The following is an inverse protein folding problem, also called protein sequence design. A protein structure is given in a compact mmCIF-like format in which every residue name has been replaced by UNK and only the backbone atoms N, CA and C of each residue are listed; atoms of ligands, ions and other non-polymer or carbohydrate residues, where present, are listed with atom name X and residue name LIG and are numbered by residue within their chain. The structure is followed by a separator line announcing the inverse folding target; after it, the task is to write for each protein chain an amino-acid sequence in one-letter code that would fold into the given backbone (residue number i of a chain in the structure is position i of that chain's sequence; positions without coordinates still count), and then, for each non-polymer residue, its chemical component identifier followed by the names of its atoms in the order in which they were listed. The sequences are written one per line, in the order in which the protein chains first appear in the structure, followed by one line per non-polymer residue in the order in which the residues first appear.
data_IF_488722150007
#
_entry.id   IF_488722150007
#
_cell.length_a   1.000
_cell.length_b   1.000
_cell.length_c   1.000
_cell.angle_alpha   90.00
_cell.angle_beta   90.00
_cell.angle_gamma   90.00
#
_symmetry.space_group_name_H-M   'P 1'
#
loop_
_entity.id
_entity.type
_entity.pdbx_description
1 polymer ?
#
# COMPACT_ATOMS: atom_id res chain seq x y z
N UNK A 1 -15.77 5.30 -0.56
CA UNK A 1 -13.87 4.28 -0.72
C UNK A 1 -13.56 5.81 -0.05
N UNK A 2 -14.33 6.57 0.86
CA UNK A 2 -13.93 7.79 0.90
C UNK A 2 -12.67 7.84 1.85
N UNK A 3 -12.19 7.19 2.56
CA UNK A 3 -11.34 6.83 3.18
C UNK A 3 -9.86 5.55 3.08
N UNK A 4 -9.90 5.12 2.04
CA UNK A 4 -8.92 3.71 1.58
C UNK A 4 -8.72 4.46 0.66
N UNK A 5 -7.23 4.28 0.41
CA UNK A 5 -6.27 3.89 -0.62
C UNK A 5 -6.28 2.68 -1.45
N UNK A 6 -6.14 2.04 -2.48
CA UNK A 6 -6.01 1.14 -3.24
C UNK A 6 -4.49 1.20 -4.05
N UNK A 7 -3.68 0.56 -3.72
CA UNK A 7 -2.02 0.13 -4.57
C UNK A 7 -2.38 -0.76 -4.88
N UNK A 8 -2.22 -0.78 -6.08
CA UNK A 8 -2.25 -1.92 -7.11
C UNK A 8 -1.03 -1.99 -7.85
N UNK A 9 -0.90 -3.58 -8.02
CA UNK A 9 0.12 -4.07 -9.04
C UNK A 9 -0.41 -5.52 -9.15
N UNK A 10 -0.85 -5.58 -10.33
CA UNK A 10 -1.88 -6.84 -11.13
C UNK A 10 -0.55 -7.64 -11.30
N UNK A 11 -0.92 -8.92 -11.62
CA UNK A 11 0.18 -9.97 -12.15
C UNK A 11 0.40 -9.56 -13.58
N UNK A 12 -0.15 -8.78 -14.02
CA UNK A 12 0.31 -8.04 -15.68
C UNK A 12 0.90 -7.16 -15.49
N UNK A 13 1.51 -7.04 -14.28
CA UNK A 13 2.39 -5.93 -14.41
C UNK A 13 4.01 -6.26 -14.01
N UNK A 14 4.99 -5.40 -14.30
CA UNK A 14 6.04 -6.30 -14.11
C UNK A 14 6.60 -6.14 -12.67
N UNK A 15 7.05 -7.40 -12.39
CA UNK A 15 7.81 -7.82 -11.37
C UNK A 15 8.05 -6.42 -10.48
N UNK A 16 8.98 -6.11 -10.95
CA UNK A 16 9.77 -4.54 -9.86
C UNK A 16 8.97 -3.71 -9.00
N UNK A 17 7.41 -3.66 -10.03
CA UNK A 17 6.08 -3.04 -9.60
C UNK A 17 5.31 -3.76 -8.51
N UNK A 18 5.38 -5.27 -8.51
CA UNK A 18 5.20 -5.72 -7.56
C UNK A 18 5.67 -5.99 -6.40
N UNK A 19 7.00 -5.95 -6.59
CA UNK A 19 8.00 -5.80 -5.03
C UNK A 19 7.82 -4.02 -4.57
N UNK A 20 8.16 -3.49 -5.67
CA UNK A 20 7.37 -1.82 -4.82
C UNK A 20 6.40 -1.15 -4.17
N UNK A 21 5.30 -2.36 -4.37
CA UNK A 21 4.08 -1.57 -3.95
C UNK A 21 3.74 -2.19 -2.59
N UNK A 22 4.12 -2.84 -1.71
CA UNK A 22 3.97 -2.75 -0.73
C UNK A 22 5.03 -1.95 -0.10
N UNK A 23 5.58 -1.40 0.01
CA UNK A 23 6.87 -0.55 0.75
C UNK A 23 5.62 1.22 -0.35
N UNK A 24 5.18 1.68 -1.19
CA UNK A 24 4.60 2.34 -1.76
C UNK A 24 3.03 2.50 -0.55
N UNK A 25 2.34 1.30 -0.24
CA UNK A 25 1.25 1.15 0.51
C UNK A 25 1.92 1.23 2.59
N UNK A 26 3.21 1.41 2.81
CA UNK A 26 3.87 1.55 3.72
C UNK A 26 3.58 2.94 3.95
N UNK A 27 4.75 3.88 2.98
CA UNK A 27 4.71 5.09 2.88
C UNK A 27 3.73 6.05 3.19
N UNK A 28 2.47 5.63 2.45
CA UNK A 28 0.93 6.12 1.99
C UNK A 28 0.71 6.34 3.71
N UNK A 29 0.72 4.90 4.45
CA UNK A 29 0.16 4.51 6.22
C UNK A 29 0.68 5.36 6.49
N UNK A 30 2.23 5.50 6.62
CA UNK A 30 2.99 6.51 7.69
C UNK A 30 2.81 7.39 7.80
N UNK A 31 2.36 8.27 6.33
CA UNK A 31 2.05 9.87 6.47
C UNK A 31 0.85 10.16 7.29
N UNK A 32 -0.20 9.53 7.44
CA UNK A 32 -1.51 9.57 8.08
C UNK A 32 -0.89 9.07 9.31
N UNK A 33 -0.31 8.11 9.54
CA UNK A 33 0.30 7.50 11.12
C UNK A 33 0.79 8.76 11.76
N UNK A 34 2.04 9.36 10.68
CA UNK A 34 2.50 10.53 11.50
C UNK A 34 1.72 12.16 11.40
N UNK A 35 0.35 12.40 11.19
CA UNK A 35 -0.64 13.12 11.57
C UNK A 35 -1.62 12.41 12.43
N UNK A 36 -1.24 11.96 13.81
CA UNK A 36 -2.07 11.45 14.96
C UNK A 36 -2.92 10.15 14.29
N UNK A 37 -3.30 9.73 13.22
CA UNK A 37 -4.17 8.95 12.69
C UNK A 37 -4.15 7.68 12.69
N UNK A 38 -5.02 6.80 13.19
CA UNK A 38 -4.64 5.41 13.36
C UNK A 38 -5.32 4.79 12.23
N UNK A 39 -4.15 3.70 11.19
CA UNK A 39 -4.29 3.35 9.89
C UNK A 39 -4.51 2.31 10.02
N UNK A 40 -4.96 1.05 8.81
CA UNK A 40 -4.94 -0.01 8.94
C UNK A 40 -4.09 -0.31 7.36
N UNK A 41 -3.39 -1.56 7.39
CA UNK A 41 -2.60 -1.89 6.04
C UNK A 41 -2.72 -3.38 6.02
N UNK A 42 -3.18 -3.60 4.61
CA UNK A 42 -3.65 -4.87 4.29
C UNK A 42 -2.49 -5.36 2.72
N UNK A 43 -1.92 -6.05 2.90
CA UNK A 43 -1.19 -6.56 1.92
C UNK A 43 -1.83 -7.90 1.19
N UNK A 44 -1.68 -8.28 0.14
CA UNK A 44 -2.59 -9.43 -0.80
C UNK A 44 -1.94 -9.51 -2.01
N UNK A 45 -0.78 -10.08 -1.65
CA UNK A 45 -0.13 -10.89 -0.84
C UNK A 45 1.61 -10.36 -0.35
N UNK A 46 1.84 -10.87 0.38
CA UNK A 46 3.39 -10.46 0.43
C UNK A 46 4.63 -12.13 -0.11
N UNK A 47 3.73 -13.06 -1.03
CA UNK A 47 4.45 -14.23 -1.62
C UNK A 47 4.53 -14.09 -2.79
#
# INVERSE_FOLDING_TARGET
MDYTIIVSATASDPAPLQYIAPYSGTALAEYFMYQGKDVLIVYDDLS
#
